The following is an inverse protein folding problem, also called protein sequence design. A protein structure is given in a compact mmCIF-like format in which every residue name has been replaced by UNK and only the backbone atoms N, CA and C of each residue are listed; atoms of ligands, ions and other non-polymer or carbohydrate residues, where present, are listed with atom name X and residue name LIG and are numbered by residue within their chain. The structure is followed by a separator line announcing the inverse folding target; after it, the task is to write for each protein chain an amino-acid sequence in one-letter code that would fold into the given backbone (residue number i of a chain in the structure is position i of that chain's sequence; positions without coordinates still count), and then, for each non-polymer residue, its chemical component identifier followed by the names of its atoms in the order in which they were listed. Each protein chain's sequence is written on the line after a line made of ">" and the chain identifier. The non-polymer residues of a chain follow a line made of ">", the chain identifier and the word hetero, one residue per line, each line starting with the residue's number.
data_IF_971272890807
#
_entry.id   IF_971272890807
#
_cell.length_a   1.000
_cell.length_b   1.000
_cell.length_c   1.000
_cell.angle_alpha   90.00
_cell.angle_beta   90.00
_cell.angle_gamma   90.00
#
_symmetry.space_group_name_H-M   'P 1'
#
loop_
_entity.id
_entity.type
_entity.pdbx_description
1 polymer ?
#
# COMPACT_ATOMS: atom_id res chain seq x y z
N UNK A 1 -6.70 -12.73 -25.75
CA UNK A 1 -5.75 -12.25 -25.11
C UNK A 1 -4.62 -11.40 -25.46
N UNK A 2 -4.60 -10.61 -24.99
CA UNK A 2 -3.69 -9.60 -25.36
C UNK A 2 -2.84 -8.95 -24.52
N UNK A 3 -1.72 -9.75 -24.09
CA UNK A 3 -0.90 -9.79 -22.90
C UNK A 3 0.05 -8.29 -23.47
N UNK A 4 0.30 -8.19 -24.60
CA UNK A 4 1.68 -7.67 -25.14
C UNK A 4 1.37 -5.74 -25.05
N UNK A 5 -0.16 -5.54 -25.02
CA UNK A 5 -0.22 -4.20 -24.61
C UNK A 5 0.06 -3.57 -23.81
N UNK A 6 0.14 -4.14 -22.30
CA UNK A 6 0.57 -3.08 -20.79
C UNK A 6 2.05 -3.12 -20.71
N UNK A 7 2.65 -3.69 -21.58
CA UNK A 7 4.13 -3.74 -22.22
C UNK A 7 4.96 -2.07 -22.14
N UNK A 8 3.68 -1.55 -22.73
CA UNK A 8 3.82 -0.19 -22.91
C UNK A 8 3.83 0.82 -21.96
N UNK A 9 2.89 0.40 -21.03
CA UNK A 9 2.10 1.15 -20.18
C UNK A 9 3.04 1.20 -18.68
N UNK A 10 3.77 0.66 -18.81
CA UNK A 10 4.91 0.51 -17.87
C UNK A 10 6.60 1.15 -17.84
N UNK A 11 7.03 1.83 -17.05
CA UNK A 11 8.44 2.58 -17.48
C UNK A 11 9.49 1.38 -16.72
N UNK A 12 9.47 0.56 -15.69
CA UNK A 12 9.87 -0.39 -14.99
C UNK A 12 11.28 0.26 -14.37
N UNK A 13 11.23 1.78 -14.86
CA UNK A 13 12.68 2.04 -13.95
C UNK A 13 12.32 3.15 -12.32
N UNK A 14 11.64 2.22 -11.63
CA UNK A 14 11.37 2.73 -10.86
C UNK A 14 12.71 2.73 -9.32
N UNK A 15 13.09 3.20 -9.27
CA UNK A 15 14.45 3.18 -8.41
C UNK A 15 13.70 2.81 -6.63
N UNK A 16 14.89 2.09 -6.03
CA UNK A 16 14.58 1.73 -4.78
C UNK A 16 14.13 3.03 -3.82
N UNK A 17 14.59 4.09 -4.07
CA UNK A 17 14.11 5.30 -3.50
C UNK A 17 13.04 5.61 -3.50
N UNK A 18 12.51 5.74 -5.18
CA UNK A 18 11.18 5.93 -4.95
C UNK A 18 10.33 5.28 -4.83
N UNK A 19 10.49 3.60 -4.40
CA UNK A 19 9.43 2.61 -3.38
C UNK A 19 9.51 2.76 -2.24
N UNK A 20 10.81 3.05 -1.37
CA UNK A 20 11.01 3.49 -0.06
C UNK A 20 10.06 4.71 0.01
N UNK A 21 9.79 5.78 -0.44
CA UNK A 21 9.60 6.55 -0.75
C UNK A 21 7.81 6.76 -0.37
N UNK A 22 7.36 5.95 -1.20
CA UNK A 22 6.05 5.23 -1.66
C UNK A 22 5.26 4.43 -0.30
N UNK A 23 6.59 4.08 0.42
CA UNK A 23 6.21 2.91 1.59
C UNK A 23 5.76 3.67 3.31
N UNK A 24 7.11 4.33 2.86
CA UNK A 24 6.74 5.58 4.07
C UNK A 24 5.11 6.79 3.60
N UNK A 25 4.94 7.07 2.43
CA UNK A 25 3.25 7.47 1.75
C UNK A 25 2.36 7.04 2.53
N UNK A 26 2.87 5.58 2.30
CA UNK A 26 1.43 4.51 2.75
C UNK A 26 1.39 4.29 4.30
N UNK A 27 2.74 4.23 4.71
CA UNK A 27 1.99 4.21 6.36
C UNK A 27 1.74 4.96 6.73
N UNK A 28 2.46 6.24 6.38
CA UNK A 28 1.72 7.40 6.99
C UNK A 28 0.36 7.86 7.03
N UNK A 29 -0.29 7.31 5.47
CA UNK A 29 -1.59 7.68 5.32
C UNK A 29 -2.64 6.66 5.92
N UNK A 30 -1.74 5.15 6.13
CA UNK A 30 -2.42 4.29 6.86
C UNK A 30 -2.66 4.59 8.36
N UNK A 31 -1.58 5.04 8.78
CA UNK A 31 -1.40 6.11 10.36
C UNK A 31 -2.44 7.05 11.15
N UNK A 32 -3.00 7.79 9.44
CA UNK A 32 -3.61 8.72 9.56
C UNK A 32 -5.05 7.59 9.80
N UNK A 33 -5.50 6.80 9.51
CA UNK A 33 -6.88 6.60 9.08
C UNK A 33 -6.81 5.88 10.20
N UNK A 34 -5.66 5.05 10.96
CA UNK A 34 -6.35 4.28 12.59
C UNK A 34 -6.61 4.91 13.66
N UNK A 35 -5.73 6.60 13.40
CA UNK A 35 -5.94 7.93 14.34
C UNK A 35 -7.16 8.23 13.77
N UNK A 36 -7.80 8.66 12.74
CA UNK A 36 -9.35 9.26 12.54
C UNK A 36 -10.27 7.53 13.30
N UNK A 37 -10.10 7.09 13.16
CA UNK A 37 -10.98 6.03 13.29
C UNK A 37 -11.25 6.03 15.07
N UNK A 38 -10.64 6.76 15.96
CA UNK A 38 -10.40 6.69 17.09
C UNK A 38 -10.93 7.59 17.47
N UNK A 39 -11.12 9.24 16.78
CA UNK A 39 -11.60 10.42 17.03
C UNK A 39 -13.12 10.13 16.53
N UNK A 40 -13.00 9.87 15.30
CA UNK A 40 -14.16 9.63 14.04
C UNK A 40 -15.73 9.38 14.93
N UNK A 41 -16.81 10.08 13.88
CA UNK A 41 -18.02 9.46 14.57
C UNK A 41 -18.20 8.35 13.73
N UNK A 42 -19.11 7.48 14.51
CA UNK A 42 -19.33 5.85 14.21
C UNK A 42 -19.93 5.75 12.58
N UNK A 43 -20.46 6.77 11.83
CA UNK A 43 -20.65 6.41 10.76
C UNK A 43 -19.44 6.75 9.96
N UNK A 44 -18.31 7.25 9.83
CA UNK A 44 -17.00 7.73 9.84
C UNK A 44 -16.13 6.76 9.64
N UNK A 45 -15.82 5.30 10.47
CA UNK A 45 -15.59 4.72 11.31
C UNK A 45 -15.33 3.66 9.85
N UNK A 46 -16.15 2.99 9.64
CA UNK A 46 -16.00 2.83 8.24
C UNK A 46 -15.14 2.78 6.67
N UNK A 47 -15.64 4.22 6.48
CA UNK A 47 -15.01 4.46 5.74
C UNK A 47 -13.15 4.71 5.96
N UNK A 48 -13.17 4.75 7.65
CA UNK A 48 -11.63 4.76 7.68
C UNK A 48 -10.70 3.46 7.82
N UNK A 49 -11.54 2.47 7.82
CA UNK A 49 -11.67 0.83 8.30
C UNK A 49 -10.96 0.53 6.87
N UNK A 50 -12.15 0.91 5.44
CA UNK A 50 -11.76 -0.06 4.44
C UNK A 50 -10.18 0.93 3.71
N UNK A 51 -10.24 1.98 3.85
CA UNK A 51 -9.18 2.42 3.27
C UNK A 51 -7.57 1.94 4.51
N UNK A 52 -7.80 1.53 5.45
CA UNK A 52 -6.75 1.35 6.38
C UNK A 52 -6.49 0.06 6.28
N UNK A 53 -7.52 -1.19 5.65
CA UNK A 53 -7.22 -2.34 5.00
C UNK A 53 -6.45 -2.22 3.90
N UNK A 54 -6.98 -1.33 3.09
CA UNK A 54 -6.91 -1.39 1.82
C UNK A 54 -4.94 -1.04 1.87
N UNK A 55 -4.74 -0.15 2.09
CA UNK A 55 -3.29 0.31 2.44
C UNK A 55 -2.40 -0.16 3.10
N UNK A 56 -3.00 -1.37 4.19
CA UNK A 56 -2.22 -2.84 4.70
C UNK A 56 -1.82 -3.60 3.62
N UNK A 57 -2.49 -3.92 2.53
CA UNK A 57 -2.29 -4.52 1.55
C UNK A 57 -0.91 -3.68 0.34
N UNK A 58 -1.01 -2.93 0.20
CA UNK A 58 -0.16 -1.46 -0.42
C UNK A 58 1.11 -1.43 0.40
N UNK A 59 1.25 -1.28 1.82
CA UNK A 59 2.24 -1.65 2.79
C UNK A 59 2.86 -2.94 2.38
N UNK A 60 1.80 -4.08 2.35
CA UNK A 60 2.98 -5.39 2.71
C UNK A 60 3.20 -5.70 1.40
N UNK A 61 2.69 -5.67 0.21
CA UNK A 61 3.42 -5.73 -1.09
C UNK A 61 4.68 -5.07 -1.74
N UNK A 62 4.72 -3.66 -1.03
CA UNK A 62 5.56 -2.74 -1.41
C UNK A 62 7.41 -2.86 -0.33
N UNK A 63 6.86 -3.88 0.77
CA UNK A 63 7.84 -4.41 2.08
C UNK A 63 7.92 -5.67 1.14
N UNK A 64 7.09 -6.14 0.72
CA UNK A 64 7.65 -7.66 -0.01
C UNK A 64 8.77 -7.09 -1.35
N UNK A 65 8.67 -6.36 -1.85
CA UNK A 65 8.97 -5.85 -3.04
C UNK A 65 10.23 -5.44 -2.53
N UNK A 66 10.33 -4.88 -1.42
CA UNK A 66 12.08 -3.93 -0.75
C UNK A 66 12.78 -5.61 -0.18
N UNK A 67 11.77 -6.41 -0.08
CA UNK A 67 12.91 -7.91 0.22
C UNK A 67 12.80 -8.07 2.15
N UNK A 68 11.82 -7.43 2.66
CA UNK A 68 11.11 -7.89 4.19
C UNK A 68 11.77 -9.38 4.54
N UNK A 69 12.33 -9.57 5.16
CA UNK A 69 12.85 -10.70 5.54
C UNK A 69 11.21 -11.71 6.32
N UNK A 70 10.13 -10.81 6.62
CA UNK A 70 9.31 -11.32 7.51
C UNK A 70 8.06 -11.51 6.26
N UNK A 71 8.08 -11.28 5.71
CA UNK A 71 7.05 -11.20 4.44
C UNK A 71 7.55 -12.15 3.24
N UNK A 72 6.93 -13.42 3.68
CA UNK A 72 7.24 -14.36 2.19
C UNK A 72 6.49 -14.15 1.20
N UNK A 73 5.07 -13.69 1.38
CA UNK A 73 4.09 -13.56 0.26
C UNK A 73 3.69 -12.24 0.44
N UNK A 74 3.31 -11.41 -0.38
CA UNK A 74 2.59 -10.46 0.19
C UNK A 74 0.61 -10.54 0.01
N UNK A 75 0.29 -11.87 -0.58
CA UNK A 75 -0.90 -11.78 -0.77
C UNK A 75 -1.26 -12.90 0.76
N UNK A 76 -0.12 -13.64 1.63
CA UNK A 76 -0.48 -14.77 2.83
C UNK A 76 -0.68 -13.87 3.10
#
# INVERSE_FOLDING_TARGET
>A
MNDHQDSEHFSYERTWEEIEEMLDKAERKQNKHITAMQTCPKDKRMYHMRNYKALEGVVKALRWVLGDLNIQHPLE
#
